data_IF_250505490492
#
_entry.id   IF_250505490492
#
_cell.length_a   1.000
_cell.length_b   1.000
_cell.length_c   1.000
_cell.angle_alpha   90.00
_cell.angle_beta   90.00
_cell.angle_gamma   90.00
#
_symmetry.space_group_name_H-M   'P 1'
#
loop_
_entity.id
_entity.type
_entity.pdbx_description
1 polymer ?
#
# COMPACT_ATOMS: atom_id res chain seq x y z
N UNK A 1 -82.44 11.59 49.65
CA UNK A 1 -80.82 12.16 50.29
C UNK A 1 -79.46 11.41 49.70
N UNK A 2 -80.06 10.06 50.17
CA UNK A 2 -78.46 9.10 50.02
C UNK A 2 -77.96 8.98 48.70
N UNK A 3 -78.85 8.92 47.23
CA UNK A 3 -78.20 9.58 46.11
C UNK A 3 -77.55 10.47 45.80
N UNK A 4 -77.37 11.32 45.77
CA UNK A 4 -76.73 12.97 46.06
C UNK A 4 -75.25 12.58 46.73
N UNK A 5 -75.09 11.98 47.88
CA UNK A 5 -74.16 11.64 48.63
C UNK A 5 -73.36 10.82 47.91
N UNK A 6 -73.84 9.58 47.46
CA UNK A 6 -73.03 8.86 46.60
C UNK A 6 -72.51 9.39 45.42
N UNK A 7 -73.41 10.13 44.54
CA UNK A 7 -72.98 10.75 43.36
C UNK A 7 -71.77 12.22 43.76
N UNK A 8 -71.87 13.02 44.54
CA UNK A 8 -70.94 13.67 45.46
C UNK A 8 -69.94 13.07 45.71
N UNK A 9 -69.63 11.58 46.16
CA UNK A 9 -68.33 11.11 46.58
C UNK A 9 -67.22 10.42 44.89
N UNK A 10 -68.35 10.01 44.68
CA UNK A 10 -68.17 9.88 42.72
C UNK A 10 -67.34 11.06 42.35
N UNK A 11 -68.18 12.18 42.20
CA UNK A 11 -67.63 13.17 41.46
C UNK A 11 -66.26 13.50 42.12
N UNK A 12 -66.03 13.62 43.73
CA UNK A 12 -64.75 13.57 43.95
C UNK A 12 -63.51 12.39 43.69
N UNK A 13 -64.08 11.55 43.63
CA UNK A 13 -63.19 10.61 43.32
C UNK A 13 -62.69 10.36 41.66
N UNK A 14 -63.37 10.84 40.78
CA UNK A 14 -63.22 11.09 39.71
C UNK A 14 -62.22 12.68 39.30
N UNK A 15 -62.71 13.20 40.45
CA UNK A 15 -61.64 14.41 40.65
C UNK A 15 -60.45 14.46 40.74
N UNK A 16 -60.00 13.86 41.69
CA UNK A 16 -58.87 12.94 42.54
C UNK A 16 -57.84 12.08 41.24
N UNK A 17 -58.57 11.54 40.89
CA UNK A 17 -58.06 10.02 40.09
C UNK A 17 -57.62 11.35 38.37
N UNK A 18 -58.92 12.36 38.24
CA UNK A 18 -58.30 13.13 37.34
C UNK A 18 -56.72 14.12 36.93
N UNK A 19 -56.53 14.45 38.65
CA UNK A 19 -55.72 15.42 39.19
C UNK A 19 -54.59 14.29 38.95
N UNK A 20 -54.19 13.44 38.97
CA UNK A 20 -53.43 12.10 39.43
C UNK A 20 -52.51 11.89 37.84
N UNK A 21 -54.12 11.86 37.20
CA UNK A 21 -53.48 11.42 35.35
C UNK A 21 -52.68 12.90 34.91
N UNK A 22 -53.28 14.37 35.34
CA UNK A 22 -52.43 15.27 34.95
C UNK A 22 -51.22 15.32 35.47
N UNK A 23 -50.96 15.35 36.72
CA UNK A 23 -49.28 15.02 37.52
C UNK A 23 -48.69 13.87 36.75
N UNK A 24 -49.39 12.90 35.81
CA UNK A 24 -48.32 12.05 35.28
C UNK A 24 -48.86 12.48 34.00
N UNK A 25 -49.14 13.15 33.24
CA UNK A 25 -49.17 13.19 31.57
C UNK A 25 -48.05 14.75 32.19
N UNK A 26 -47.96 15.14 33.25
CA UNK A 26 -46.55 16.15 32.55
C UNK A 26 -45.48 15.69 33.34
N UNK A 27 -44.99 14.92 34.17
CA UNK A 27 -44.06 13.86 34.38
C UNK A 27 -43.87 13.32 33.08
N UNK A 28 -44.85 12.23 32.27
CA UNK A 28 -44.31 11.87 31.09
C UNK A 28 -44.03 13.27 29.74
N UNK A 29 -44.44 14.34 29.88
CA UNK A 29 -44.33 15.13 28.93
C UNK A 29 -42.44 16.06 29.43
N UNK A 30 -42.83 15.90 30.49
CA UNK A 30 -41.01 16.68 31.12
C UNK A 30 -40.21 15.17 30.73
N UNK A 31 -40.21 14.17 30.75
CA UNK A 31 -39.28 13.31 30.34
C UNK A 31 -39.22 12.71 29.03
N UNK A 32 -39.91 12.99 28.29
CA UNK A 32 -40.27 12.35 27.00
C UNK A 32 -39.34 14.35 26.58
N UNK A 33 -39.51 15.50 26.89
CA UNK A 33 -38.82 16.76 26.27
C UNK A 33 -37.03 16.12 26.73
N UNK A 34 -37.26 15.52 28.26
CA UNK A 34 -35.41 15.28 28.09
C UNK A 34 -35.17 14.27 27.16
N UNK A 35 -35.50 13.04 27.04
CA UNK A 35 -34.90 12.15 26.42
C UNK A 35 -35.02 12.60 24.70
N UNK A 36 -36.08 14.01 24.49
CA UNK A 36 -35.78 14.29 23.34
C UNK A 36 -34.47 15.03 22.72
N UNK A 37 -33.78 15.76 23.80
CA UNK A 37 -32.87 16.22 23.84
C UNK A 37 -31.66 15.88 23.91
N UNK A 38 -31.99 14.34 24.90
CA UNK A 38 -30.66 13.86 25.19
C UNK A 38 -30.40 12.89 23.81
N UNK A 39 -31.40 12.12 23.23
CA UNK A 39 -30.90 11.69 21.85
C UNK A 39 -31.13 12.78 20.66
N UNK A 40 -31.09 14.05 20.43
CA UNK A 40 -30.51 15.29 19.70
C UNK A 40 -29.02 15.59 20.26
N UNK A 41 -28.38 15.30 21.16
CA UNK A 41 -26.97 15.52 21.62
C UNK A 41 -26.14 14.21 21.40
N UNK A 42 -27.17 12.89 21.86
CA UNK A 42 -26.15 11.85 21.13
C UNK A 42 -26.42 11.92 19.30
N UNK A 43 -26.87 12.22 19.05
CA UNK A 43 -26.63 12.22 17.44
C UNK A 43 -26.06 13.45 16.87
N UNK A 44 -25.60 14.51 17.59
CA UNK A 44 -25.13 15.19 17.01
C UNK A 44 -23.43 14.93 17.31
N UNK A 45 -23.30 14.34 18.23
CA UNK A 45 -22.12 14.04 18.98
C UNK A 45 -21.27 12.51 18.22
N UNK A 46 -22.38 11.75 18.22
CA UNK A 46 -22.51 10.48 16.53
C UNK A 46 -21.74 10.70 15.63
N UNK A 47 -22.54 12.07 15.12
CA UNK A 47 -22.44 12.78 13.43
C UNK A 47 -20.85 13.27 13.86
N UNK A 48 -20.37 14.14 14.92
CA UNK A 48 -19.26 14.64 15.19
C UNK A 48 -18.21 13.58 14.96
N UNK A 49 -18.14 12.35 15.66
CA UNK A 49 -17.33 11.45 15.52
C UNK A 49 -17.12 10.56 14.13
N UNK A 50 -18.50 10.15 13.92
CA UNK A 50 -18.23 9.36 12.54
C UNK A 50 -17.43 10.34 11.75
N UNK A 51 -17.91 11.65 11.86
CA UNK A 51 -17.22 12.89 11.02
C UNK A 51 -15.53 12.91 10.92
N UNK A 52 -15.21 12.87 11.75
CA UNK A 52 -13.98 13.05 12.37
C UNK A 52 -13.11 11.17 12.20
N UNK A 53 -13.78 10.41 12.31
CA UNK A 53 -13.48 9.02 12.27
C UNK A 53 -12.68 8.54 10.72
N UNK A 54 -13.99 9.66 9.73
CA UNK A 54 -13.88 9.46 8.28
C UNK A 54 -12.39 10.55 8.10
N UNK A 55 -12.35 11.68 8.62
CA UNK A 55 -11.09 12.48 8.42
C UNK A 55 -9.93 12.04 8.46
N UNK A 56 -9.62 10.91 9.84
CA UNK A 56 -8.54 10.58 10.56
C UNK A 56 -8.27 9.10 9.42
N UNK A 57 -9.25 8.57 8.74
CA UNK A 57 -8.85 7.78 7.91
C UNK A 57 -8.63 7.75 6.44
N UNK A 58 -9.12 9.09 6.07
CA UNK A 58 -8.46 9.81 4.73
C UNK A 58 -7.11 10.36 4.92
N UNK A 59 -7.12 11.20 5.92
CA UNK A 59 -5.27 11.56 6.52
C UNK A 59 -4.81 10.37 6.52
N UNK A 60 -4.79 9.24 7.66
CA UNK A 60 -3.79 8.16 7.14
C UNK A 60 -3.64 7.83 6.25
N UNK A 61 -4.79 7.13 5.33
CA UNK A 61 -4.61 6.68 3.54
C UNK A 61 -3.86 7.62 3.03
N UNK A 62 -3.43 9.09 3.11
CA UNK A 62 -2.62 9.88 2.54
C UNK A 62 -1.33 9.35 2.81
N UNK A 63 -0.83 9.96 4.02
CA UNK A 63 0.08 10.07 4.93
C UNK A 63 0.72 8.08 4.44
N UNK A 64 0.21 7.66 4.73
CA UNK A 64 0.76 5.76 4.39
C UNK A 64 1.29 5.79 2.89
N UNK A 65 0.58 6.09 1.61
CA UNK A 65 0.74 6.12 0.58
C UNK A 65 2.27 7.66 -0.13
N UNK A 66 2.29 8.57 0.97
CA UNK A 66 3.50 8.93 0.89
C UNK A 66 4.54 8.47 1.76
N UNK A 67 4.76 7.62 2.51
CA UNK A 67 5.27 6.82 3.03
C UNK A 67 5.89 5.91 2.04
N UNK A 68 4.97 5.28 2.09
CA UNK A 68 4.89 4.10 0.87
C UNK A 68 6.39 4.56 -0.09
N UNK A 69 5.51 5.56 -0.28
CA UNK A 69 6.52 6.31 -2.19
C UNK A 69 7.88 6.70 -1.54
N UNK A 70 7.94 6.82 -0.76
CA UNK A 70 8.89 7.77 -0.16
C UNK A 70 9.79 6.38 0.23
N UNK A 71 9.87 5.77 1.04
CA UNK A 71 10.31 3.99 1.06
C UNK A 71 10.91 3.60 0.00
N UNK A 72 10.22 3.80 -1.30
CA UNK A 72 10.68 3.06 -2.88
C UNK A 72 12.37 3.01 -2.93
N UNK A 73 13.04 2.52 -2.86
CA UNK A 73 14.34 2.11 -3.46
C UNK A 73 14.67 2.80 -4.71
N UNK A 74 15.80 3.29 -5.47
CA UNK A 74 15.71 4.19 -6.35
C UNK A 74 17.33 3.38 -6.96
N UNK A 75 17.12 2.53 -8.19
CA UNK A 75 18.77 2.45 -8.63
C UNK A 75 19.31 3.38 -9.38
N UNK A 76 20.03 4.40 -9.05
CA UNK A 76 20.86 5.10 -9.86
C UNK A 76 22.37 4.88 -10.32
N UNK A 77 23.06 5.56 -11.48
CA UNK A 77 23.47 5.39 -12.34
C UNK A 77 23.70 3.72 -12.65
N UNK A 78 22.73 3.81 -13.21
CA UNK A 78 22.79 2.05 -13.81
C UNK A 78 24.17 2.11 -14.93
N UNK A 79 25.20 1.48 -14.59
CA UNK A 79 26.16 1.11 -15.94
C UNK A 79 25.74 -0.19 -16.38
N UNK A 80 25.96 -0.34 -17.45
CA UNK A 80 25.83 -1.70 -18.37
C UNK A 80 26.79 -1.97 -19.17
N UNK A 81 27.52 -3.13 -18.95
CA UNK A 81 29.03 -3.28 -19.76
C UNK A 81 29.18 -5.13 -20.22
N UNK A 82 29.38 -5.23 -21.69
CA UNK A 82 29.49 -6.49 -21.72
C UNK A 82 31.19 -7.04 -21.17
N UNK A 83 31.20 -7.89 -21.35
CA UNK A 83 32.97 -8.81 -20.68
C UNK A 83 32.94 -10.39 -21.50
N UNK A 84 33.98 -10.54 -22.23
CA UNK A 84 34.27 -11.53 -22.68
C UNK A 84 34.83 -12.50 -21.60
N UNK A 85 34.93 -13.92 -21.89
CA UNK A 85 35.68 -14.90 -21.05
C UNK A 85 36.68 -14.53 -20.35
N UNK A 86 37.63 -13.45 -20.39
CA UNK A 86 38.80 -13.18 -20.01
C UNK A 86 38.39 -11.84 -18.78
N UNK A 87 37.02 -11.49 -18.89
CA UNK A 87 36.42 -10.47 -17.70
C UNK A 87 36.62 -9.09 -18.69
N UNK A 88 37.53 -8.91 -19.68
CA UNK A 88 37.74 -7.47 -20.57
C UNK A 88 35.90 -7.17 -21.44
N UNK A 89 36.01 -5.49 -20.98
CA UNK A 89 35.01 -4.96 -22.06
C UNK A 89 34.84 -5.52 -23.42
N UNK A 90 34.03 -5.70 -23.40
CA UNK A 90 34.00 -6.03 -25.12
C UNK A 90 32.44 -5.68 -26.05
N UNK A 91 32.72 -5.08 -27.14
CA UNK A 91 31.41 -4.86 -27.72
C UNK A 91 30.90 -5.79 -28.89
N UNK A 92 31.51 -6.69 -29.04
CA UNK A 92 31.19 -8.18 -30.29
C UNK A 92 30.47 -8.65 -29.51
N UNK A 93 29.00 -8.58 -30.21
CA UNK A 93 28.18 -9.76 -30.16
C UNK A 93 28.60 -11.08 -29.48
N UNK A 94 29.59 -11.65 -30.65
CA UNK A 94 29.56 -12.95 -30.64
C UNK A 94 30.97 -13.17 -29.63
N UNK A 95 31.44 -12.50 -28.97
CA UNK A 95 32.15 -13.09 -28.02
C UNK A 95 32.07 -12.32 -26.46
N UNK A 96 30.46 -12.25 -26.46
CA UNK A 96 30.18 -11.90 -24.91
C UNK A 96 30.16 -13.16 -24.75
N UNK A 97 30.62 -13.03 -23.13
CA UNK A 97 30.22 -14.12 -22.08
C UNK A 97 29.46 -14.12 -21.15
N UNK A 98 29.43 -12.37 -20.50
CA UNK A 98 28.90 -11.73 -19.49
C UNK A 98 28.49 -10.63 -19.46
N UNK A 99 26.97 -10.44 -18.84
CA UNK A 99 26.91 -8.97 -19.06
C UNK A 99 26.74 -8.33 -17.64
N UNK A 100 26.85 -7.55 -17.49
CA UNK A 100 28.05 -6.76 -16.13
C UNK A 100 26.84 -5.63 -15.75
N UNK A 101 25.73 -5.58 -14.47
CA UNK A 101 25.20 -4.94 -14.37
C UNK A 101 25.73 -4.08 -13.24
N UNK A 102 25.50 -2.50 -13.02
CA UNK A 102 26.44 -1.27 -11.67
C UNK A 102 25.56 -0.86 -12.14
N UNK A 103 25.02 -0.64 -10.22
CA UNK A 103 24.10 0.76 -10.17
C UNK A 103 24.42 0.56 -8.53
N UNK A 104 24.06 2.18 -7.84
CA UNK A 104 23.66 2.68 -6.64
C UNK A 104 22.31 2.57 -5.57
N UNK A 105 22.08 1.82 -4.90
CA UNK A 105 21.17 2.02 -4.19
C UNK A 105 21.07 3.47 -3.13
N UNK A 106 21.27 4.81 -3.40
CA UNK A 106 21.12 6.05 -2.36
C UNK A 106 20.65 5.81 -1.51
N UNK A 107 21.06 6.61 -0.25
CA UNK A 107 20.52 6.84 0.92
C UNK A 107 19.57 7.04 1.09
N UNK A 108 18.59 6.28 1.40
CA UNK A 108 16.92 6.46 1.74
C UNK A 108 16.17 5.76 3.33
N UNK A 109 16.15 7.46 3.70
CA UNK A 109 16.01 7.33 5.60
C UNK A 109 14.39 6.84 5.76
N UNK A 110 13.95 6.72 4.43
CA UNK A 110 12.35 6.18 4.67
C UNK A 110 12.38 4.92 3.97
N UNK A 111 13.28 4.31 3.65
CA UNK A 111 13.47 2.41 3.40
C UNK A 111 13.79 2.40 4.44
N UNK A 112 12.94 0.77 4.55
CA UNK A 112 13.49 0.01 5.57
C UNK A 112 15.21 -0.67 5.44
N UNK A 113 15.71 -0.71 6.54
CA UNK A 113 16.94 -1.28 6.29
C UNK A 113 16.92 -2.92 6.40
N UNK A 114 17.89 -3.72 5.69
CA UNK A 114 18.05 -5.17 6.17
C UNK A 114 18.20 -5.76 4.86
N UNK A 115 18.56 -7.07 5.03
CA UNK A 115 18.19 -7.97 3.62
C UNK A 115 17.06 -7.40 2.14
N UNK A 116 17.47 -7.22 1.46
CA UNK A 116 17.09 -6.72 0.23
C UNK A 116 16.94 -8.01 -0.91
N UNK A 117 15.65 -8.30 -1.38
CA UNK A 117 15.83 -9.30 -2.41
C UNK A 117 16.07 -8.06 -3.81
N UNK A 118 17.40 -8.37 -4.74
CA UNK A 118 17.16 -7.91 -5.84
C UNK A 118 16.80 -8.22 -7.06
N UNK A 119 15.70 -8.34 -7.62
CA UNK A 119 15.53 -9.26 -9.26
C UNK A 119 15.69 -7.92 -10.20
N UNK A 120 16.74 -8.78 -11.16
CA UNK A 120 16.85 -8.24 -12.51
C UNK A 120 15.75 -8.97 -13.61
N UNK A 121 15.22 -8.41 -14.43
CA UNK A 121 14.90 -8.83 -15.78
C UNK A 121 14.99 -8.35 -16.66
N UNK A 122 15.82 -9.25 -17.69
CA UNK A 122 16.32 -8.51 -18.72
C UNK A 122 15.42 -8.93 -20.05
N UNK A 123 15.09 -8.08 -20.57
CA UNK A 123 14.03 -8.45 -21.66
C UNK A 123 14.67 -8.30 -23.17
N UNK A 124 14.32 -9.32 -23.90
CA UNK A 124 15.47 -9.04 -25.66
C UNK A 124 14.33 -7.89 -26.54
N UNK A 125 15.11 -7.95 -27.55
CA UNK A 125 14.39 -7.01 -28.65
C UNK A 125 12.95 -7.42 -28.87
N UNK A 126 12.55 -8.88 -28.85
CA UNK A 126 11.46 -9.27 -29.35
C UNK A 126 10.70 -9.03 -27.66
N UNK A 127 10.80 -8.42 -26.10
CA UNK A 127 10.42 -8.35 -25.44
C UNK A 127 10.03 -9.76 -24.80
N UNK A 128 10.70 -10.44 -25.34
CA UNK A 128 10.53 -11.99 -24.10
C UNK A 128 11.75 -11.84 -23.13
N UNK A 129 11.73 -12.19 -22.21
CA UNK A 129 12.77 -12.44 -20.79
C UNK A 129 13.82 -13.15 -21.11
N UNK A 130 14.84 -13.27 -20.61
CA UNK A 130 15.73 -13.88 -20.36
C UNK A 130 15.74 -14.46 -19.57
N UNK A 131 15.97 -15.99 -19.38
CA UNK A 131 15.22 -17.17 -18.42
C UNK A 131 16.23 -17.98 -18.51
N UNK A 132 17.51 -18.70 -17.57
CA UNK A 132 17.89 -19.96 -17.12
C UNK A 132 17.08 -21.17 -16.82
N UNK A 133 15.77 -20.49 -16.42
CA UNK A 133 14.93 -21.63 -15.67
C UNK A 133 12.89 -20.62 -15.36
N UNK A 134 12.44 -21.47 -16.14
CA UNK A 134 11.11 -20.92 -16.63
C UNK A 134 10.20 -20.86 -14.99
N UNK A 135 10.87 -21.62 -14.00
CA UNK A 135 10.74 -21.54 -12.50
C UNK A 135 10.97 -20.46 -11.80
N UNK A 136 11.75 -19.59 -12.35
CA UNK A 136 12.31 -18.44 -11.68
C UNK A 136 11.56 -17.44 -11.73
N UNK A 137 10.76 -17.03 -10.95
CA UNK A 137 9.35 -16.40 -10.73
C UNK A 137 9.30 -15.87 -9.49
N UNK A 138 9.10 -14.40 -9.78
CA UNK A 138 8.63 -13.32 -8.57
C UNK A 138 7.90 -12.57 -8.37
N UNK A 139 6.59 -12.33 -7.10
CA UNK A 139 5.49 -11.47 -7.28
C UNK A 139 5.56 -10.09 -7.56
N UNK A 140 5.29 -9.55 -8.39
CA UNK A 140 5.20 -7.81 -8.89
C UNK A 140 3.31 -8.08 -8.84
N UNK A 141 3.29 -6.88 -8.76
CA UNK A 141 1.43 -6.47 -8.60
C UNK A 141 0.51 -7.49 -8.88
N UNK A 142 1.20 -8.42 -7.71
CA UNK A 142 0.15 -9.25 -7.69
C UNK A 142 0.07 -10.66 -9.16
N UNK A 143 1.03 -10.24 -9.89
CA UNK A 143 1.51 -11.22 -10.88
C UNK A 143 2.66 -11.82 -10.90
N UNK A 144 2.87 -13.25 -11.18
CA UNK A 144 4.02 -13.88 -11.34
C UNK A 144 5.14 -13.55 -12.66
N UNK A 145 6.22 -12.94 -12.40
CA UNK A 145 7.02 -12.56 -13.59
C UNK A 145 8.72 -13.12 -13.38
N UNK A 146 8.94 -13.36 -14.66
CA UNK A 146 10.28 -14.32 -14.49
C UNK A 146 11.16 -13.38 -14.43
N UNK A 147 12.15 -13.54 -13.55
CA UNK A 147 14.01 -12.72 -13.19
C UNK A 147 15.04 -13.87 -14.13
N UNK A 148 15.73 -12.35 -14.57
CA UNK A 148 16.59 -13.01 -15.28
C UNK A 148 18.16 -13.38 -14.25
N UNK A 149 18.26 -12.31 -13.23
CA UNK A 149 19.13 -12.38 -12.19
C UNK A 149 18.22 -12.41 -10.72
N UNK A 150 18.89 -12.70 -9.84
CA UNK A 150 18.18 -12.90 -8.28
C UNK A 150 19.50 -12.37 -7.17
N UNK A 151 19.91 -11.74 -6.69
CA UNK A 151 20.82 -11.26 -5.64
C UNK A 151 20.19 -10.49 -4.10
N UNK A 152 19.64 -11.73 -2.83
CA UNK A 152 19.99 -10.69 -1.92
C UNK A 152 20.99 -9.68 -2.24
N UNK A 153 21.01 -8.71 -1.12
CA UNK A 153 22.11 -7.70 -0.48
C UNK A 153 21.46 -7.10 0.78
N UNK A 154 22.84 -6.45 1.55
CA UNK A 154 22.38 -5.82 2.94
C UNK A 154 22.23 -4.39 2.64
N UNK A 155 20.88 -3.57 2.80
CA UNK A 155 21.05 -2.40 2.69
C UNK A 155 20.57 -1.94 4.01
N UNK A 156 21.38 -0.64 4.59
CA UNK A 156 22.08 -0.23 5.75
C UNK A 156 21.55 0.92 5.86
N UNK A 157 20.39 1.47 4.90
CA UNK A 157 19.77 2.98 5.15
C UNK A 157 21.09 3.84 4.61
N UNK A 158 21.91 3.27 3.46
CA UNK A 158 23.04 4.50 3.12
C UNK A 158 23.56 3.80 1.95
N UNK A 159 23.98 4.91 0.55
CA UNK A 159 24.19 4.40 -0.63
C UNK A 159 25.04 3.22 -0.37
N UNK A 160 24.49 2.18 -1.48
CA UNK A 160 24.97 0.52 -1.38
C UNK A 160 25.18 0.62 -2.70
N UNK A 161 26.32 0.04 -3.17
CA UNK A 161 26.99 -0.63 -4.65
C UNK A 161 26.49 -1.78 -4.94
N UNK A 162 25.58 -2.17 -5.66
CA UNK A 162 25.10 -3.53 -6.69
C UNK A 162 25.93 -3.67 -7.68
N UNK A 163 26.24 -5.09 -7.96
CA UNK A 163 26.88 -5.48 -8.93
C UNK A 163 25.89 -6.43 -9.25
N UNK A 164 25.32 -6.89 -10.95
CA UNK A 164 24.84 -8.13 -11.31
C UNK A 164 25.45 -8.57 -12.15
N UNK A 165 25.46 -10.09 -12.54
CA UNK A 165 26.22 -10.53 -13.73
C UNK A 165 24.99 -11.69 -14.52
N UNK A 166 24.95 -11.80 -15.49
CA UNK A 166 24.23 -12.46 -16.35
C UNK A 166 25.42 -13.19 -16.97
N UNK A 167 25.88 -14.40 -16.94
CA UNK A 167 26.56 -15.41 -17.71
C UNK A 167 25.73 -15.96 -18.99
N UNK A 168 26.05 -15.40 -20.24
CA UNK A 168 25.59 -16.00 -21.65
C UNK A 168 25.77 -17.24 -21.76
N UNK A 169 24.56 -17.96 -21.69
CA UNK A 169 24.67 -19.19 -22.31
C UNK A 169 23.75 -19.74 -23.20
N UNK A 170 22.97 -18.38 -23.75
CA UNK A 170 22.12 -18.98 -24.65
C UNK A 170 22.86 -18.21 -25.71
N UNK A 171 22.45 -18.00 -27.40
CA UNK A 171 22.49 -17.32 -28.36
C UNK A 171 21.91 -15.68 -28.13
N UNK A 172 22.60 -14.65 -27.90
CA UNK A 172 22.05 -13.55 -27.91
C UNK A 172 21.75 -12.77 -29.53
N UNK A 173 20.43 -12.00 -29.79
CA UNK A 173 20.23 -11.52 -30.74
C UNK A 173 20.76 -10.08 -30.57
N UNK A 174 21.09 -9.45 -32.06
CA UNK A 174 21.14 -8.35 -32.20
C UNK A 174 20.33 -6.81 -31.81
N UNK A 175 20.22 -6.32 -31.29
CA UNK A 175 19.41 -5.06 -30.87
C UNK A 175 19.00 -4.72 -29.52
N UNK A 176 18.48 -3.54 -29.27
CA UNK A 176 17.91 -2.95 -28.14
C UNK A 176 17.07 -4.07 -27.20
N UNK A 177 18.26 -4.42 -26.09
CA UNK A 177 17.89 -5.37 -24.92
C UNK A 177 17.07 -3.93 -23.65
N UNK A 178 16.48 -4.31 -22.44
CA UNK A 178 15.95 -3.55 -21.85
C UNK A 178 16.33 -4.58 -20.31
N UNK A 179 16.94 -3.80 -19.02
CA UNK A 179 17.34 -4.34 -17.96
C UNK A 179 15.94 -3.49 -17.07
N UNK A 180 15.20 -4.75 -16.45
CA UNK A 180 13.96 -3.88 -15.60
C UNK A 180 14.44 -4.23 -14.14
N UNK A 181 15.14 -3.45 -13.25
CA UNK A 181 15.54 -3.94 -12.11
C UNK A 181 14.23 -3.97 -10.70
N UNK A 182 14.27 -4.56 -9.30
CA UNK A 182 13.12 -4.70 -8.88
C UNK A 182 13.68 -5.29 -7.10
N UNK A 183 12.99 -4.31 -6.32
CA UNK A 183 13.32 -4.55 -4.89
C UNK A 183 11.81 -4.32 -4.35
N UNK A 184 11.57 -4.94 -3.02
CA UNK A 184 10.52 -4.62 -1.89
C UNK A 184 9.30 -4.60 -3.03
N UNK A 185 8.89 -5.40 -3.87
CA UNK A 185 7.88 -5.05 -4.77
C UNK A 185 7.54 -4.34 -5.98
N UNK A 186 8.30 -3.18 -5.45
CA UNK A 186 8.51 -2.31 -6.57
C UNK A 186 9.41 -2.10 -7.83
N UNK A 187 9.33 -1.68 -9.14
CA UNK A 187 10.16 -1.56 -10.24
C UNK A 187 10.89 -0.03 -9.68
N UNK A 188 12.25 -0.36 -9.47
CA UNK A 188 13.29 0.68 -9.11
C UNK A 188 14.34 1.40 -10.10
N UNK A 189 14.68 0.70 -11.34
CA UNK A 189 14.86 1.52 -12.34
C UNK A 189 14.54 0.60 -13.57
N UNK A 190 14.98 1.24 -14.83
CA UNK A 190 14.88 0.80 -16.17
C UNK A 190 16.01 1.21 -16.87
N UNK A 191 16.85 0.19 -17.48
CA UNK A 191 17.85 0.84 -18.77
C UNK A 191 17.69 0.01 -19.74
N UNK A 192 18.02 0.76 -21.10
CA UNK A 192 17.86 0.05 -22.35
C UNK A 192 19.29 0.10 -22.53
N UNK A 193 19.88 -1.13 -23.18
CA UNK A 193 21.20 -1.07 -24.07
C UNK A 193 20.86 -2.21 -25.23
N UNK A 194 22.06 -1.71 -25.79
CA UNK A 194 22.48 -1.96 -27.27
C UNK A 194 23.12 -3.04 -27.60
N UNK A 195 23.10 -4.18 -27.80
CA UNK A 195 24.15 -5.21 -28.74
C UNK A 195 24.67 -5.19 -29.94
N UNK A 196 25.03 -5.04 -30.66
CA UNK A 196 25.60 -4.72 -31.86
C UNK A 196 26.71 -5.62 -32.44
N UNK A 197 26.03 -6.09 -33.87
CA UNK A 197 27.05 -7.13 -34.58
C UNK A 197 29.12 -6.71 -34.78
#
# INVERSE_FOLDING_TARGET
MVRINELRKELETARSVMRSYIIQIDSLNTLTTRLRKENETVSRQYREIKQEASQLAKANTELTEKVVLASILEARDINIRTLNERERVINRLSKIATIEFNFYLPKNISAKVGEKNIYLRILQPDNTPLVKNEGNLFEFEGTKLNYSIFRPIEYAGEETPVSLYWKVEEFLYPGTYRADFFADGFLIGSKSFELLN
#
